data_IF_331889651871
#
_entry.id   IF_331889651871
#
_cell.length_a   1.000
_cell.length_b   1.000
_cell.length_c   1.000
_cell.angle_alpha   90.00
_cell.angle_beta   90.00
_cell.angle_gamma   90.00
#
_symmetry.space_group_name_H-M   'P 1'
#
loop_
_entity.id
_entity.type
_entity.pdbx_description
1 polymer ?
#
# COMPACT_ATOMS: atom_id res chain seq x y z
N UNK A 1 16.61 -29.48 -18.79
CA UNK A 1 18.12 -29.79 -17.96
C UNK A 1 19.22 -28.76 -18.68
N UNK A 2 19.75 -29.33 -20.00
CA UNK A 2 20.38 -28.30 -20.75
C UNK A 2 19.93 -27.15 -20.70
N UNK A 3 19.01 -26.83 -21.23
CA UNK A 3 18.67 -24.99 -21.75
C UNK A 3 18.75 -24.16 -20.10
N UNK A 4 18.39 -24.79 -19.30
CA UNK A 4 18.64 -24.32 -17.69
C UNK A 4 20.11 -24.04 -17.25
N UNK A 5 20.88 -25.21 -17.34
CA UNK A 5 22.09 -24.75 -17.15
C UNK A 5 23.07 -23.65 -18.05
N UNK A 6 22.44 -23.23 -19.05
CA UNK A 6 22.82 -22.13 -20.32
C UNK A 6 22.58 -21.07 -19.92
N UNK A 7 21.06 -20.98 -19.76
CA UNK A 7 20.85 -19.42 -19.12
C UNK A 7 20.60 -19.39 -17.59
N UNK A 8 20.45 -20.10 -17.08
CA UNK A 8 20.00 -19.57 -15.65
C UNK A 8 21.69 -19.39 -15.06
N UNK A 9 22.30 -18.18 -14.49
CA UNK A 9 23.24 -17.70 -14.39
C UNK A 9 23.61 -18.67 -12.65
N UNK A 10 22.78 -19.13 -12.36
CA UNK A 10 22.82 -19.74 -11.00
C UNK A 10 23.62 -21.27 -11.02
N UNK A 11 23.09 -21.59 -12.24
CA UNK A 11 23.43 -23.07 -12.14
C UNK A 11 25.01 -23.13 -13.17
N UNK A 12 25.50 -22.71 -13.09
CA UNK A 12 26.70 -22.43 -13.93
C UNK A 12 28.14 -23.25 -13.07
N UNK A 13 28.58 -24.24 -14.04
CA UNK A 13 29.08 -25.49 -13.38
C UNK A 13 30.34 -24.87 -13.13
N UNK A 14 31.03 -23.87 -13.42
CA UNK A 14 32.49 -22.96 -13.27
C UNK A 14 32.44 -22.29 -11.67
N UNK A 15 31.33 -22.31 -11.25
CA UNK A 15 31.14 -21.04 -10.00
C UNK A 15 30.98 -21.72 -8.65
N UNK A 16 32.32 -21.10 -7.43
CA UNK A 16 32.36 -21.70 -6.39
C UNK A 16 30.72 -21.63 -5.66
N UNK A 17 30.86 -21.99 -4.54
CA UNK A 17 29.50 -21.84 -3.30
C UNK A 17 29.43 -20.70 -2.79
N UNK A 18 30.98 -19.79 -2.78
CA UNK A 18 31.05 -18.30 -2.20
C UNK A 18 30.39 -17.82 -3.44
N UNK A 19 31.05 -17.42 -4.61
CA UNK A 19 30.26 -16.67 -6.02
C UNK A 19 28.71 -17.13 -5.67
N UNK A 20 28.34 -18.49 -5.84
CA UNK A 20 27.35 -18.76 -5.97
C UNK A 20 26.22 -18.21 -4.96
N UNK A 21 26.14 -17.89 -3.79
CA UNK A 21 26.16 -17.21 -2.46
C UNK A 21 26.25 -15.74 -2.77
N UNK A 22 27.23 -15.44 -2.88
CA UNK A 22 27.06 -13.86 -3.52
C UNK A 22 26.29 -13.19 -4.82
N UNK A 23 26.14 -14.20 -5.56
CA UNK A 23 24.73 -13.95 -6.82
C UNK A 23 23.78 -14.40 -6.70
N UNK A 24 23.53 -14.68 -6.03
CA UNK A 24 22.28 -15.04 -5.62
C UNK A 24 21.44 -14.09 -4.52
N UNK A 25 22.86 -13.58 -3.39
CA UNK A 25 21.72 -12.78 -2.49
C UNK A 25 22.05 -11.15 -2.71
N UNK A 26 22.84 -10.92 -4.24
CA UNK A 26 23.57 -9.81 -4.23
C UNK A 26 21.81 -9.24 -4.80
N UNK A 27 21.70 -7.80 -4.49
CA UNK A 27 20.55 -6.85 -4.51
C UNK A 27 19.28 -7.42 -3.90
N UNK A 28 19.37 -8.67 -3.28
CA UNK A 28 18.31 -9.31 -2.05
C UNK A 28 17.76 -8.09 -1.30
N UNK A 29 16.36 -7.24 -1.26
CA UNK A 29 16.07 -6.35 -0.37
C UNK A 29 15.39 -7.01 0.88
N UNK A 30 15.95 -6.74 2.04
CA UNK A 30 15.25 -7.25 3.42
C UNK A 30 13.50 -8.02 3.10
N UNK A 31 13.83 -8.82 3.70
CA UNK A 31 12.40 -9.82 3.87
C UNK A 31 11.20 -9.04 4.75
N UNK A 32 10.27 -9.07 3.99
CA UNK A 32 8.99 -8.20 4.12
C UNK A 32 8.67 -8.51 6.29
N UNK A 33 8.50 -7.53 6.86
CA UNK A 33 8.63 -7.35 8.59
C UNK A 33 7.90 -8.92 8.91
N UNK A 34 6.81 -9.13 8.15
CA UNK A 34 5.74 -10.26 8.54
C UNK A 34 6.41 -11.59 8.56
N UNK A 35 7.44 -11.51 7.39
CA UNK A 35 7.99 -13.41 7.12
C UNK A 35 8.43 -13.74 7.90
N UNK A 36 9.47 -13.19 8.91
CA UNK A 36 9.40 -14.30 9.98
C UNK A 36 8.91 -15.01 11.10
N UNK A 37 7.78 -13.58 11.07
CA UNK A 37 6.01 -14.28 12.25
C UNK A 37 5.67 -15.18 11.27
N UNK A 38 5.42 -15.32 10.06
CA UNK A 38 4.81 -16.62 9.44
C UNK A 38 5.93 -17.96 9.10
N UNK A 39 7.14 -17.37 8.94
CA UNK A 39 7.70 -18.65 9.83
C UNK A 39 7.84 -19.37 10.46
N UNK A 40 7.71 -18.25 11.53
CA UNK A 40 7.72 -19.04 13.22
C UNK A 40 6.19 -20.00 13.28
N UNK A 41 5.11 -18.98 13.11
CA UNK A 41 3.59 -19.65 12.85
C UNK A 41 3.73 -21.10 11.78
N UNK A 42 4.50 -21.35 10.76
CA UNK A 42 4.16 -22.62 10.39
C UNK A 42 5.51 -23.27 11.11
N UNK A 43 6.59 -23.28 11.62
CA UNK A 43 7.45 -23.92 12.35
C UNK A 43 6.44 -24.60 13.34
N UNK A 44 6.22 -24.05 14.60
CA UNK A 44 5.64 -23.99 16.07
C UNK A 44 4.13 -24.42 15.90
N UNK A 45 3.22 -23.80 14.68
CA UNK A 45 1.80 -23.90 15.07
C UNK A 45 1.29 -22.53 16.01
N UNK A 46 -0.08 -22.65 16.43
CA UNK A 46 -0.16 -21.55 17.61
C UNK A 46 -1.31 -20.88 16.63
N UNK A 47 -1.75 -20.43 14.92
CA UNK A 47 -2.22 -19.68 14.71
C UNK A 47 -3.70 -20.26 14.81
N UNK A 48 -4.69 -19.48 14.79
CA UNK A 48 -5.90 -19.46 15.48
C UNK A 48 -6.92 -20.40 14.07
N UNK A 49 -7.74 -21.14 14.68
CA UNK A 49 -8.72 -21.96 13.36
C UNK A 49 -9.25 -21.01 12.35
N UNK A 50 -9.39 -20.80 11.43
CA UNK A 50 -9.95 -20.34 10.32
C UNK A 50 -11.26 -19.98 10.49
N UNK A 51 -11.93 -20.90 11.02
CA UNK A 51 -13.83 -20.81 11.36
C UNK A 51 -13.47 -19.70 12.43
N UNK A 52 -12.43 -19.63 13.64
CA UNK A 52 -12.85 -18.94 14.11
C UNK A 52 -12.67 -17.42 13.91
N UNK A 53 -11.48 -17.57 12.91
CA UNK A 53 -11.04 -15.75 12.60
C UNK A 53 -12.33 -15.04 11.44
N UNK A 54 -13.20 -16.27 10.95
CA UNK A 54 -13.76 -15.27 9.90
C UNK A 54 -15.33 -15.46 10.86
N UNK A 55 -15.53 -16.27 12.20
CA UNK A 55 -16.69 -15.98 12.56
C UNK A 55 -16.56 -14.85 13.24
N UNK A 56 -15.24 -14.18 13.84
CA UNK A 56 -15.25 -13.10 14.45
C UNK A 56 -14.85 -11.73 13.46
N UNK A 57 -13.99 -12.15 12.15
CA UNK A 57 -13.75 -11.08 11.21
C UNK A 57 -14.82 -10.59 10.69
N UNK A 58 -16.30 -11.64 10.27
CA UNK A 58 -17.87 -11.37 9.69
C UNK A 58 -18.72 -11.15 10.84
N UNK A 59 -18.22 -10.22 11.64
CA UNK A 59 -19.27 -9.34 12.40
C UNK A 59 -19.98 -8.23 11.82
N UNK A 60 -21.24 -7.84 11.66
CA UNK A 60 -21.26 -6.92 10.91
C UNK A 60 -21.63 -5.63 11.87
N UNK A 61 -21.03 -4.50 12.39
CA UNK A 61 -21.21 -3.65 12.91
C UNK A 61 -21.69 -2.33 12.82
N UNK A 62 -22.84 -1.83 13.44
CA UNK A 62 -23.13 -0.49 13.00
C UNK A 62 -22.49 0.58 13.00
N UNK A 63 -22.84 1.81 12.74
CA UNK A 63 -21.78 2.75 12.72
C UNK A 63 -21.32 3.37 14.01
N UNK A 64 -22.19 3.34 14.91
CA UNK A 64 -21.51 3.60 16.29
C UNK A 64 -21.12 2.45 17.24
N UNK A 65 -21.37 0.96 16.97
CA UNK A 65 -20.72 0.06 17.10
C UNK A 65 -19.00 -0.09 16.61
N UNK A 66 -19.02 0.35 15.48
CA UNK A 66 -18.02 0.39 14.15
C UNK A 66 -16.54 1.08 14.99
N UNK A 67 -16.94 2.46 15.45
CA UNK A 67 -16.75 3.25 16.21
C UNK A 67 -15.93 3.24 17.52
N UNK A 68 -17.10 2.77 18.46
CA UNK A 68 -16.75 2.14 19.79
C UNK A 68 -15.82 1.68 20.08
N UNK A 69 -15.84 0.70 19.04
CA UNK A 69 -14.98 -1.01 19.06
C UNK A 69 -13.75 -0.29 18.53
N UNK A 70 -13.45 0.66 17.56
CA UNK A 70 -12.58 1.59 16.87
C UNK A 70 -11.48 1.55 17.90
N UNK A 71 -12.32 2.59 18.93
CA UNK A 71 -11.76 3.70 20.26
C UNK A 71 -11.33 2.14 21.33
N UNK A 72 -11.66 1.40 21.97
CA UNK A 72 -11.85 0.66 22.57
C UNK A 72 -10.78 0.09 23.14
N UNK A 73 -10.48 -0.69 21.75
CA UNK A 73 -9.19 -1.54 21.75
C UNK A 73 -8.01 -0.75 20.43
N UNK A 74 -8.12 0.59 20.19
CA UNK A 74 -7.36 0.98 19.25
C UNK A 74 -6.85 0.50 17.62
N UNK A 75 -8.26 -0.12 17.37
CA UNK A 75 -7.89 -0.95 16.08
C UNK A 75 -8.02 -0.20 15.02
N UNK A 76 -6.85 -0.72 14.23
CA UNK A 76 -6.88 -0.30 13.04
C UNK A 76 -7.87 0.02 12.08
N UNK A 77 -8.61 0.84 11.71
CA UNK A 77 -9.40 0.81 10.29
C UNK A 77 -9.03 0.46 9.21
N UNK A 78 -9.20 -0.54 8.72
CA UNK A 78 -8.31 -0.63 7.33
C UNK A 78 -9.48 -0.35 5.97
N UNK A 79 -9.53 0.06 4.85
CA UNK A 79 -10.34 0.33 3.90
C UNK A 79 -9.69 -0.90 2.96
N UNK A 80 -10.60 -1.67 2.07
CA UNK A 80 -10.05 -2.22 1.24
C UNK A 80 -10.88 -2.30 -0.01
N UNK A 81 -11.71 -1.04 -0.13
CA UNK A 81 -12.18 -0.73 -1.40
C UNK A 81 -11.50 -0.38 -2.22
N UNK A 82 -12.12 0.29 -3.88
CA UNK A 82 -11.61 0.72 -4.51
C UNK A 82 -10.67 2.04 -3.97
N UNK A 83 -9.42 2.70 -4.92
CA UNK A 83 -8.83 3.80 -5.04
C UNK A 83 -9.86 4.80 -5.07
N UNK A 84 -10.76 4.85 -5.97
CA UNK A 84 -11.96 5.61 -5.88
C UNK A 84 -12.55 6.35 -5.24
N UNK A 85 -13.15 4.84 -4.66
CA UNK A 85 -14.08 4.98 -3.44
C UNK A 85 -13.28 5.71 -2.43
N UNK A 86 -12.15 5.55 -2.28
CA UNK A 86 -11.48 5.93 -0.73
C UNK A 86 -11.29 7.23 -0.86
N UNK A 87 -10.67 7.80 -2.24
CA UNK A 87 -10.88 9.43 -2.71
C UNK A 87 -12.15 9.97 -2.38
N UNK A 88 -13.47 9.37 -2.73
CA UNK A 88 -14.28 10.59 -2.67
C UNK A 88 -14.87 10.53 -1.65
N UNK A 89 -14.75 9.35 -0.22
CA UNK A 89 -15.11 9.15 0.80
C UNK A 89 -14.62 8.53 1.94
N UNK A 90 -14.34 8.32 2.94
CA UNK A 90 -13.78 7.47 3.63
C UNK A 90 -13.62 7.87 5.31
N UNK A 91 -13.22 6.75 6.01
CA UNK A 91 -13.70 7.13 7.41
C UNK A 91 -12.49 7.77 8.03
N UNK A 92 -12.47 8.62 9.24
CA UNK A 92 -10.88 9.40 9.27
C UNK A 92 -10.03 8.52 9.96
N UNK A 93 -8.66 8.78 9.36
CA UNK A 93 -7.82 8.15 9.61
C UNK A 93 -7.63 6.47 9.57
N UNK A 94 -8.54 6.00 8.37
CA UNK A 94 -8.32 4.89 7.94
C UNK A 94 -7.05 4.72 6.79
N UNK A 95 -6.42 3.57 6.91
CA UNK A 95 -5.41 2.77 6.26
C UNK A 95 -6.15 2.51 5.01
N UNK A 96 -5.98 2.79 3.68
CA UNK A 96 -6.42 2.13 2.55
C UNK A 96 -5.20 0.86 2.13
N UNK A 97 -5.63 0.06 1.98
CA UNK A 97 -4.96 -0.84 0.94
C UNK A 97 -5.89 -1.82 0.27
N UNK A 98 -6.56 -1.41 -0.84
CA UNK A 98 -7.46 -2.34 -1.56
C UNK A 98 -7.37 -4.08 -2.09
N UNK A 99 -8.45 -4.83 -1.89
CA UNK A 99 -8.27 -5.82 -2.54
C UNK A 99 -7.95 -6.38 -3.71
N UNK A 100 -8.16 -5.41 -4.76
CA UNK A 100 -7.68 -5.30 -6.35
C UNK A 100 -6.32 -5.42 -6.27
N UNK A 101 -5.34 -5.07 -5.51
CA UNK A 101 -4.00 -4.78 -6.04
C UNK A 101 -3.23 -6.25 -5.26
N UNK A 102 -2.32 -5.59 -5.09
CA UNK A 102 -1.22 -6.28 -3.79
C UNK A 102 -1.18 -5.98 -2.52
N UNK A 103 -2.68 -6.39 -1.85
CA UNK A 103 -3.32 -6.35 -0.74
C UNK A 103 -2.24 -7.53 0.32
N UNK A 104 -2.05 -8.62 0.42
CA UNK A 104 -1.60 -9.29 1.33
C UNK A 104 -0.14 -9.04 1.23
N UNK A 105 0.41 -8.60 0.59
CA UNK A 105 2.02 -8.13 0.64
C UNK A 105 2.04 -6.82 1.55
N UNK A 106 1.28 -5.84 0.73
CA UNK A 106 1.57 -4.19 1.21
C UNK A 106 0.89 -4.28 2.88
N UNK A 107 -0.71 -5.90 3.42
CA UNK A 107 -0.74 -5.37 3.91
C UNK A 107 0.61 -6.33 5.75
N UNK A 108 1.19 -6.81 5.35
CA UNK A 108 2.67 -7.66 5.64
C UNK A 108 3.44 -6.55 5.46
N UNK A 109 3.89 -5.62 4.61
CA UNK A 109 4.82 -5.09 4.69
C UNK A 109 4.71 -3.56 5.57
N UNK A 110 3.30 -2.58 5.41
CA UNK A 110 2.97 -1.16 6.05
C UNK A 110 2.77 -1.85 7.57
N UNK A 111 1.88 -3.29 8.16
CA UNK A 111 1.31 -3.49 9.27
C UNK A 111 2.70 -3.99 10.24
N UNK A 112 3.15 -3.53 10.79
CA UNK A 112 3.94 -4.01 11.66
C UNK A 112 3.82 -5.11 12.72
N UNK A 113 2.90 -4.99 13.33
CA UNK A 113 2.22 -5.94 14.08
C UNK A 113 0.88 -6.97 13.34
N UNK A 114 0.90 -7.88 13.48
CA UNK A 114 -0.07 -8.77 13.07
C UNK A 114 -0.63 -8.94 13.89
N UNK A 115 -0.76 -8.38 15.49
CA UNK A 115 -1.45 -8.40 16.24
C UNK A 115 -2.17 -7.56 16.55
N UNK A 116 -2.01 -6.52 15.45
CA UNK A 116 -2.77 -5.43 15.47
C UNK A 116 -4.44 -5.54 15.11
N UNK A 117 -5.10 -5.27 16.52
CA UNK A 117 -7.05 -5.39 15.82
C UNK A 117 -7.31 -4.65 14.66
N UNK A 118 -8.31 -5.33 13.96
CA UNK A 118 -8.44 -4.77 12.38
C UNK A 118 -10.02 -4.55 12.18
N UNK A 119 -10.53 -3.37 12.11
CA UNK A 119 -11.62 -3.23 11.40
C UNK A 119 -12.14 -3.12 9.86
N UNK A 120 -12.83 -3.50 9.47
CA UNK A 120 -12.87 -3.22 7.95
C UNK A 120 -13.97 -2.42 7.32
N UNK A 121 -13.62 -1.34 6.27
CA UNK A 121 -14.44 -0.94 5.31
C UNK A 121 -14.17 -1.36 4.15
N UNK A 122 -15.28 -2.32 3.55
CA UNK A 122 -14.94 -3.49 2.42
C UNK A 122 -16.62 -3.05 1.72
N UNK A 123 -16.43 -3.19 0.19
CA UNK A 123 -17.74 -3.39 -0.43
C UNK A 123 -18.66 -4.63 -0.32
N UNK A 124 -19.75 -4.51 -0.42
CA UNK A 124 -20.55 -5.79 0.02
C UNK A 124 -20.49 -7.02 -0.94
N UNK A 125 -20.23 -7.92 0.23
CA UNK A 125 -20.16 -9.02 -0.45
C UNK A 125 -18.53 -9.68 -0.53
N UNK A 126 -17.86 -9.07 -0.27
CA UNK A 126 -16.29 -8.95 -0.01
C UNK A 126 -15.46 -9.33 1.45
N UNK A 127 -16.70 -9.33 2.10
CA UNK A 127 -15.74 -9.40 3.67
C UNK A 127 -15.28 -10.71 4.13
N UNK A 128 -15.42 -11.62 3.53
CA UNK A 128 -15.21 -13.19 3.51
C UNK A 128 -13.69 -13.29 2.96
N UNK A 129 -13.34 -12.43 2.09
CA UNK A 129 -12.23 -12.45 0.92
C UNK A 129 -11.29 -11.53 1.51
N UNK A 130 -11.47 -10.35 2.17
CA UNK A 130 -10.86 -9.61 2.61
C UNK A 130 -10.32 -10.15 4.15
N UNK A 131 -11.25 -10.88 5.07
CA UNK A 131 -10.97 -11.71 6.33
C UNK A 131 -9.91 -12.62 6.15
N UNK A 132 -10.39 -13.23 4.33
CA UNK A 132 -9.52 -14.95 4.41
C UNK A 132 -7.71 -13.93 4.20
N UNK A 133 -7.82 -13.25 3.66
CA UNK A 133 -6.70 -12.83 2.50
C UNK A 133 -5.58 -11.86 4.19
N UNK A 134 -6.52 -11.91 5.27
CA UNK A 134 -5.26 -11.20 6.17
C UNK A 134 -4.88 -12.09 7.11
N UNK A 135 -5.95 -13.37 7.27
CA UNK A 135 -5.08 -14.70 7.43
C UNK A 135 -4.37 -15.26 7.11
N UNK A 136 -4.45 -15.04 5.84
CA UNK A 136 -3.23 -15.87 4.81
C UNK A 136 -1.87 -15.28 4.98
N UNK A 137 -1.78 -13.98 5.62
CA UNK A 137 -0.28 -13.45 6.56
C UNK A 137 -0.38 -13.19 7.64
N UNK A 138 -1.10 -13.72 8.45
CA UNK A 138 -0.96 -13.52 9.78
C UNK A 138 -1.65 -12.85 10.95
N UNK A 139 -2.79 -12.21 9.96
CA UNK A 139 -3.18 -11.00 10.32
C UNK A 139 -4.81 -11.11 10.94
N UNK A 140 -4.85 -12.38 12.02
CA UNK A 140 -6.12 -13.12 12.56
C UNK A 140 -6.63 -12.12 13.48
N UNK A 141 -6.77 -11.70 13.63
CA UNK A 141 -7.69 -10.19 15.31
C UNK A 141 -8.76 -9.17 14.10
N UNK A 142 -9.24 -9.52 13.17
CA UNK A 142 -9.95 -8.83 12.43
C UNK A 142 -11.22 -8.94 13.60
N UNK A 143 -12.13 -7.56 13.50
CA UNK A 143 -13.21 -7.44 14.50
C UNK A 143 -14.25 -7.82 14.27
N UNK A 144 -14.47 -7.28 12.62
CA UNK A 144 -15.91 -7.19 12.37
C UNK A 144 -15.62 -6.11 11.01
N UNK A 145 -16.44 -5.75 10.05
CA UNK A 145 -16.87 -4.79 9.14
C UNK A 145 -17.48 -3.71 9.42
N UNK A 146 -17.87 -2.76 9.10
CA UNK A 146 -18.88 -1.46 8.73
C UNK A 146 -20.12 -2.33 8.00
N UNK A 147 -21.07 -2.12 8.77
CA UNK A 147 -22.29 -2.45 7.97
C UNK A 147 -23.01 -1.43 7.15
N UNK A 148 -23.10 -1.93 6.05
CA UNK A 148 -23.95 -0.84 4.67
C UNK A 148 -22.35 0.49 4.66
N UNK A 149 -20.94 0.24 4.81
CA UNK A 149 -19.92 1.16 4.25
C UNK A 149 -20.33 2.10 4.91
N UNK A 150 -19.43 3.00 3.86
CA UNK A 150 -19.14 4.59 3.76
C UNK A 150 -20.62 5.45 3.90
N UNK A 151 -21.23 4.93 3.20
CA UNK A 151 -23.26 5.16 2.85
C UNK A 151 -24.01 5.52 4.09
N UNK A 152 -24.00 4.41 5.34
CA UNK A 152 -24.28 4.12 6.36
C UNK A 152 -23.40 4.90 7.48
N UNK A 153 -22.53 5.20 7.28
CA UNK A 153 -21.48 5.76 8.16
C UNK A 153 -22.22 7.79 8.09
N UNK A 154 -22.11 7.81 6.71
CA UNK A 154 -22.56 8.80 6.55
C UNK A 154 -23.88 9.81 6.90
N UNK A 155 -24.96 8.40 6.49
CA UNK A 155 -26.37 8.45 7.21
C UNK A 155 -26.12 8.37 8.35
N UNK A 156 -25.54 7.74 9.29
CA UNK A 156 -25.46 8.52 10.89
C UNK A 156 -24.73 9.62 11.17
N UNK A 157 -24.79 10.68 10.27
CA UNK A 157 -24.33 11.92 10.45
C UNK A 157 -22.38 11.85 10.96
N UNK A 158 -21.74 10.64 10.96
CA UNK A 158 -20.33 10.55 11.14
C UNK A 158 -19.59 11.45 10.06
N UNK A 159 -18.82 12.17 9.98
CA UNK A 159 -17.79 12.56 9.10
C UNK A 159 -16.61 11.65 8.53
N UNK A 160 -16.42 12.07 7.26
CA UNK A 160 -15.78 11.57 6.41
C UNK A 160 -14.54 12.46 6.11
N UNK A 161 -13.46 12.05 5.52
CA UNK A 161 -12.40 12.38 4.53
C UNK A 161 -12.21 12.17 3.41
N UNK A 162 -11.37 12.98 2.41
CA UNK A 162 -11.64 12.86 0.96
C UNK A 162 -9.95 13.07 1.24
N UNK A 163 -9.63 11.91 -0.59
CA UNK A 163 -8.14 12.62 -1.09
C UNK A 163 -8.26 13.71 -2.27
N UNK A 164 -7.89 14.68 -2.18
CA UNK A 164 -8.33 15.52 -3.05
C UNK A 164 -7.56 14.50 -4.21
N UNK A 165 -7.62 14.70 -5.81
CA UNK A 165 -6.93 13.67 -7.01
C UNK A 165 -7.39 14.69 -8.45
N UNK A 166 -6.36 14.79 -8.62
CA UNK A 166 -6.73 15.64 -10.32
C UNK A 166 -5.96 14.22 -11.47
N UNK A 167 -5.90 15.16 -12.55
CA UNK A 167 -5.89 13.75 -13.92
C UNK A 167 -4.57 14.36 -14.05
N UNK A 168 -3.92 13.52 -15.05
CA UNK A 168 -2.71 13.71 -15.49
C UNK A 168 -2.25 15.03 -16.01
N UNK A 169 -3.38 15.48 -16.77
CA UNK A 169 -3.66 16.86 -17.48
C UNK A 169 -4.05 17.95 -16.61
N UNK A 170 -4.38 17.89 -15.66
CA UNK A 170 -4.42 18.82 -14.92
C UNK A 170 -3.51 18.79 -14.20
N UNK A 171 -2.24 18.22 -13.77
CA UNK A 171 -1.09 17.92 -13.30
C UNK A 171 -0.04 18.62 -13.92
N UNK A 172 -0.27 18.48 -15.68
CA UNK A 172 0.92 18.92 -16.27
C UNK A 172 0.59 20.54 -16.33
N UNK A 173 -0.86 20.77 -16.29
CA UNK A 173 -0.95 22.98 -16.40
C UNK A 173 -0.57 22.97 -15.02
N UNK A 174 -0.24 22.45 -13.97
CA UNK A 174 0.26 22.69 -12.68
C UNK A 174 1.81 22.44 -12.58
N UNK A 175 2.14 21.96 -13.31
CA UNK A 175 3.17 21.56 -13.06
C UNK A 175 4.72 22.78 -13.17
N UNK A 176 4.44 23.67 -14.00
CA UNK A 176 5.47 24.51 -14.26
C UNK A 176 6.17 25.15 -13.14
N UNK A 177 4.73 25.53 -12.21
CA UNK A 177 4.85 26.03 -10.66
C UNK A 177 5.23 25.00 -9.34
N UNK A 178 5.62 23.89 -9.84
CA UNK A 178 5.28 22.94 -8.35
C UNK A 178 6.48 21.64 -8.87
N UNK A 179 7.53 21.84 -9.29
CA UNK A 179 8.49 21.25 -10.04
C UNK A 179 9.27 20.45 -8.59
N UNK A 180 9.62 21.63 -7.20
CA UNK A 180 10.11 20.77 -6.38
C UNK A 180 8.96 20.21 -5.33
N UNK A 181 7.88 19.59 -5.48
CA UNK A 181 6.97 19.43 -4.61
C UNK A 181 6.64 18.03 -5.46
N UNK A 182 7.00 16.89 -6.37
CA UNK A 182 6.59 16.46 -6.76
C UNK A 182 7.07 15.02 -6.07
N UNK A 183 6.61 13.88 -5.69
CA UNK A 183 6.80 12.69 -4.87
C UNK A 183 6.28 11.58 -5.51
N UNK A 184 7.65 10.69 -5.95
CA UNK A 184 7.01 9.43 -6.70
C UNK A 184 7.16 8.17 -5.66
N UNK A 185 6.12 7.43 -5.43
CA UNK A 185 6.50 6.33 -4.20
C UNK A 185 6.33 5.21 -4.97
N UNK A 186 6.77 5.10 -5.90
CA UNK A 186 7.63 4.00 -6.79
C UNK A 186 8.80 2.98 -6.38
N UNK A 187 8.71 1.54 -6.57
CA UNK A 187 10.00 1.02 -6.08
C UNK A 187 10.87 1.60 -6.91
N UNK A 188 12.42 1.77 -5.85
CA UNK A 188 13.87 2.24 -6.88
C UNK A 188 13.77 1.71 -7.98
N UNK A 189 14.05 1.11 -8.81
CA UNK A 189 13.98 -0.24 -10.04
C UNK A 189 12.80 1.07 -10.84
N UNK A 190 11.68 0.93 -10.80
CA UNK A 190 10.85 1.68 -11.12
C UNK A 190 11.34 3.45 -11.83
N UNK A 191 11.62 4.06 -10.30
CA UNK A 191 12.28 5.43 -10.43
C UNK A 191 13.61 5.27 -11.47
N UNK A 192 14.05 4.23 -11.18
CA UNK A 192 15.84 4.72 -11.92
C UNK A 192 16.02 4.27 -13.72
N UNK A 193 14.60 3.33 -13.52
CA UNK A 193 14.10 3.33 -14.72
C UNK A 193 14.07 4.65 -15.83
N UNK A 194 12.91 5.45 -15.19
CA UNK A 194 12.58 6.32 -16.05
C UNK A 194 11.72 7.23 -14.73
N UNK A 195 11.73 8.31 -14.69
CA UNK A 195 11.22 9.22 -13.75
C UNK A 195 10.71 10.61 -13.93
N UNK A 196 9.93 11.21 -13.24
CA UNK A 196 9.46 12.84 -13.59
C UNK A 196 10.95 13.24 -13.31
N UNK A 197 11.26 14.51 -14.07
CA UNK A 197 12.66 15.61 -13.80
C UNK A 197 12.37 15.89 -12.49
N UNK A 198 12.85 16.50 -11.58
CA UNK A 198 12.66 17.30 -10.16
C UNK A 198 12.12 16.25 -8.77
N UNK A 199 11.49 14.85 -9.73
CA UNK A 199 10.79 14.20 -8.59
C UNK A 199 11.42 13.62 -7.19
N UNK A 200 10.90 13.64 -6.43
CA UNK A 200 11.33 13.59 -5.56
C UNK A 200 10.98 11.76 -5.14
N UNK A 201 12.24 11.06 -4.64
CA UNK A 201 11.80 9.27 -4.62
C UNK A 201 11.58 8.78 -2.77
N UNK A 202 10.16 8.85 -3.12
CA UNK A 202 9.74 8.09 -1.62
C UNK A 202 9.16 7.17 -1.52
N UNK A 203 9.62 5.90 -1.76
CA UNK A 203 9.38 4.44 -2.16
C UNK A 203 8.09 4.33 -1.23
N UNK A 204 7.15 3.47 -1.09
CA UNK A 204 6.13 3.87 -0.43
C UNK A 204 6.55 2.39 0.92
N UNK A 205 7.34 1.51 0.63
CA UNK A 205 7.55 0.53 0.95
C UNK A 205 8.88 1.25 3.20
N UNK A 206 8.98 2.75 2.46
CA UNK A 206 9.78 3.24 3.33
C UNK A 206 9.68 4.56 3.09
N UNK A 207 8.10 4.63 3.57
CA UNK A 207 7.02 5.91 3.52
C UNK A 207 7.56 6.44 4.92
N UNK A 208 7.49 5.89 5.96
CA UNK A 208 7.82 5.85 7.16
C UNK A 208 9.49 7.15 7.43
N UNK A 209 10.08 6.52 6.95
CA UNK A 209 11.42 6.93 7.16
C UNK A 209 11.68 8.50 6.32
N UNK A 210 10.61 8.97 5.20
CA UNK A 210 10.69 10.03 4.59
C UNK A 210 9.56 11.13 4.94
N UNK A 211 8.71 11.07 6.08
CA UNK A 211 7.86 11.96 6.26
C UNK A 211 8.29 12.97 6.99
N UNK A 212 9.46 13.24 6.86
CA UNK A 212 10.05 15.02 7.34
C UNK A 212 10.26 15.79 5.97
N UNK A 213 10.14 15.08 5.02
CA UNK A 213 10.97 15.66 3.79
C UNK A 213 9.50 16.10 2.56
N UNK A 214 8.19 15.73 3.50
CA UNK A 214 6.81 16.24 3.26
C UNK A 214 6.74 17.66 3.34
N UNK A 215 5.87 18.81 2.61
CA UNK A 215 6.20 20.08 2.83
C UNK A 215 5.01 19.89 4.29
N UNK A 216 4.80 20.93 5.08
CA UNK A 216 3.51 20.48 6.11
C UNK A 216 2.56 21.68 5.77
N UNK A 217 2.59 22.30 5.09
CA UNK A 217 1.96 23.49 4.29
C UNK A 217 1.63 23.35 3.15
N UNK A 218 2.65 23.58 1.98
CA UNK A 218 2.12 24.09 0.74
C UNK A 218 1.67 22.55 0.22
N UNK A 219 0.84 22.68 -0.87
CA UNK A 219 0.18 21.64 -1.53
C UNK A 219 1.19 20.89 -2.26
N UNK A 220 1.48 19.40 -2.02
CA UNK A 220 2.55 18.92 -3.28
C UNK A 220 1.42 17.82 -3.37
N UNK A 221 2.31 17.22 -4.61
CA UNK A 221 2.11 15.78 -5.84
C UNK A 221 2.20 14.60 -5.83
N UNK A 222 1.36 13.84 -5.08
CA UNK A 222 2.04 12.43 -5.09
C UNK A 222 1.50 11.39 -6.16
N UNK A 223 1.99 10.57 -6.76
CA UNK A 223 2.20 9.16 -7.47
C UNK A 223 2.14 8.32 -7.14
N UNK A 224 2.20 6.97 -8.16
CA UNK A 224 2.45 5.92 -8.27
C UNK A 224 2.85 5.58 -9.46
N UNK A 225 3.23 4.11 -10.06
CA UNK A 225 2.99 4.46 -11.18
C UNK A 225 1.42 4.03 -12.18
N UNK A 226 0.06 3.10 -10.68
CA UNK A 226 -1.06 3.72 -11.48
C UNK A 226 -1.94 4.02 -10.14
N UNK A 227 -1.64 4.59 -9.47
CA UNK A 227 -2.85 4.78 -8.64
C UNK A 227 -3.02 4.35 -7.38
N UNK A 228 -2.76 3.08 -7.29
CA UNK A 228 -2.97 2.11 -6.42
C UNK A 228 -2.25 2.47 -5.12
N UNK A 229 -1.01 2.45 -5.08
CA UNK A 229 -0.06 2.69 -4.31
C UNK A 229 0.16 4.06 -3.59
N UNK A 230 -0.31 5.11 -4.60
CA UNK A 230 -0.14 6.72 -4.08
C UNK A 230 -1.23 6.77 -3.19
N UNK A 231 -2.57 6.11 -3.28
CA UNK A 231 -3.44 6.17 -2.51
C UNK A 231 -3.05 5.31 -1.25
N UNK A 232 -2.43 4.60 -1.20
CA UNK A 232 -1.95 3.86 -0.14
C UNK A 232 -1.14 4.87 0.74
N UNK A 233 -0.34 5.33 0.18
CA UNK A 233 0.58 6.89 0.56
C UNK A 233 -0.12 7.93 1.06
N UNK A 234 -1.14 8.08 0.56
CA UNK A 234 -2.04 9.08 1.04
C UNK A 234 -3.32 9.01 2.31
N UNK A 235 -3.44 7.92 2.20
CA UNK A 235 -4.11 7.57 3.40
C UNK A 235 -3.10 7.00 5.01
N UNK A 236 -1.78 6.69 4.62
CA UNK A 236 -0.71 6.93 5.63
C UNK A 236 -0.19 8.09 6.08
N UNK A 237 -0.17 8.83 5.17
CA UNK A 237 -0.05 10.46 5.13
C UNK A 237 -0.97 11.33 6.51
N UNK A 238 -2.39 11.46 5.47
CA UNK A 238 -3.38 11.79 6.36
C UNK A 238 -3.78 11.13 7.69
N UNK A 239 -3.53 9.91 8.12
CA UNK A 239 -3.50 9.37 9.55
C UNK A 239 -2.44 9.90 10.20
N UNK A 240 -0.95 10.23 9.64
CA UNK A 240 0.24 11.29 10.16
C UNK A 240 -0.39 12.68 10.83
N UNK A 241 -1.25 13.42 10.07
CA UNK A 241 -1.63 14.49 10.05
C UNK A 241 -0.86 15.33 9.15
N UNK A 242 -0.84 14.94 8.07
CA UNK A 242 -0.24 15.66 6.67
C UNK A 242 -1.58 14.79 5.77
N UNK A 243 -2.17 16.43 4.85
CA UNK A 243 -3.52 16.28 4.25
C UNK A 243 -3.73 17.36 2.94
N UNK A 244 -2.27 17.55 3.09
CA UNK A 244 -2.04 18.59 1.71
C UNK A 244 -1.53 17.99 0.50
N UNK A 245 -1.38 16.59 0.24
CA UNK A 245 -1.27 16.08 -0.85
C UNK A 245 -2.64 16.08 -1.93
N UNK A 246 -2.00 16.14 -3.12
CA UNK A 246 -2.95 15.84 -4.49
C UNK A 246 -2.52 14.13 -5.19
N UNK A 247 -3.29 13.88 -4.92
CA UNK A 247 -2.81 12.53 -5.74
C UNK A 247 -3.34 12.64 -7.43
N UNK A 248 -1.97 11.94 -8.27
CA UNK A 248 -1.94 11.90 -9.76
C UNK A 248 -2.75 10.47 -10.08
N UNK A 249 -4.11 10.75 -10.57
CA UNK A 249 -4.35 9.66 -10.96
C UNK A 249 -4.47 9.06 -11.95
N UNK A 250 -4.18 7.71 -11.96
CA UNK A 250 -3.45 6.94 -13.23
C UNK A 250 -1.68 7.24 -12.60
N UNK A 251 -1.37 7.84 -11.82
CA UNK A 251 0.21 8.04 -11.81
C UNK A 251 1.12 8.09 -12.94
N UNK A 252 2.71 7.53 -12.80
CA UNK A 252 3.30 7.43 -14.08
C UNK A 252 3.00 6.93 -15.05
N UNK A 253 2.02 6.28 -15.36
CA UNK A 253 1.43 5.68 -16.38
C UNK A 253 0.52 7.04 -17.42
N UNK A 254 -0.21 7.33 -16.52
CA UNK A 254 -1.00 8.62 -17.34
C UNK A 254 -0.27 9.74 -17.42
N UNK A 255 0.83 10.37 -16.65
CA UNK A 255 1.33 10.90 -16.63
C UNK A 255 2.47 10.96 -17.86
N UNK A 256 2.99 9.54 -18.05
CA UNK A 256 3.51 9.75 -19.47
C UNK A 256 3.14 10.02 -20.44
N UNK A 257 2.01 10.02 -20.80
CA UNK A 257 1.10 10.65 -22.26
C UNK A 257 1.21 11.70 -21.92
N UNK A 258 1.88 12.27 -20.73
CA UNK A 258 2.03 13.98 -21.28
C UNK A 258 2.97 14.57 -21.63
N UNK A 259 2.95 16.06 -21.50
CA UNK A 259 4.33 16.54 -21.96
C UNK A 259 5.62 17.05 -20.94
N UNK A 260 5.48 16.58 -20.02
CA UNK A 260 6.12 16.68 -18.24
C UNK A 260 7.08 16.11 -18.57
N UNK A 261 8.63 16.81 -18.59
CA UNK A 261 9.70 16.15 -18.61
C UNK A 261 10.27 15.23 -17.67
N UNK A 262 11.09 13.85 -18.57
CA UNK A 262 10.81 12.63 -17.97
C UNK A 262 12.16 12.40 -17.67
N UNK A 263 13.31 11.75 -16.96
CA UNK A 263 14.46 11.49 -17.61
C UNK A 263 14.54 10.01 -18.65
N UNK A 264 15.93 9.75 -19.14
CA UNK A 264 15.68 8.95 -20.49
C UNK A 264 15.33 7.43 -19.89
N UNK A 265 14.76 6.78 -20.32
CA UNK A 265 14.42 5.27 -20.16
C UNK A 265 15.53 4.71 -20.39
N UNK A 266 15.82 3.65 -19.19
CA UNK A 266 16.90 2.72 -19.06
C UNK A 266 16.08 1.29 -18.55
N UNK A 267 16.86 0.48 -19.39
CA UNK A 267 16.17 -0.65 -19.17
C UNK A 267 16.25 -1.62 -17.82
N UNK A 268 15.43 -1.94 -16.99
CA UNK A 268 15.47 -2.43 -15.66
C UNK A 268 16.76 -3.56 -15.33
N UNK A 269 16.83 -4.38 -16.56
CA UNK A 269 17.67 -5.63 -16.56
C UNK A 269 18.84 -5.17 -16.99
N UNK A 270 19.67 -3.72 -17.18
CA UNK A 270 21.01 -2.83 -16.59
C UNK A 270 21.23 -1.91 -16.10
N UNK A 271 20.19 -2.45 -14.79
CA UNK A 271 20.81 -1.49 -13.52
C UNK A 271 21.07 -2.56 -12.51
#
# INVERSE_FOLDING_TARGET
>A
LGNQKRMNYALRPDMTQVEFIQEVTDGLMPPPPYFPINVKLNKEGGYADIDEVLNQGLRSLSPAEFEAAADEVSALVLDVRSPEEFAVGHVPNSIFIGLDGNFAPWVGELIVDVQQPILLVVSEGREEEAVTRLARVGFDRTLGFLKGGTEAWINAGMSTETVNSISAEQFEAEHSSNQDRIFDVRKQGEHRSEHLEGAHHTPLSALNDHLAEFPAVEPFYLHCAGGYRSMIASSMLKARGIHNMVDVQGGFTAISETKIPRTSYVCPSTL
#
